data_IF_195155981049
#
_entry.id   IF_195155981049
#
_cell.length_a   1.000
_cell.length_b   1.000
_cell.length_c   1.000
_cell.angle_alpha   90.00
_cell.angle_beta   90.00
_cell.angle_gamma   90.00
#
_symmetry.space_group_name_H-M   'P 1'
#
loop_
_entity.id
_entity.type
_entity.pdbx_description
1 polymer ?
#
# COMPACT_ATOMS: atom_id res chain seq x y z
N UNK A 1 5.17 -5.76 -10.41
CA UNK A 1 5.88 -6.17 -9.04
C UNK A 1 6.33 -7.60 -9.15
N UNK A 2 7.12 -8.31 -9.13
CA UNK A 2 7.19 -9.85 -8.99
C UNK A 2 7.33 -10.20 -7.50
N UNK A 3 6.61 -11.66 -7.00
CA UNK A 3 6.86 -11.86 -6.04
C UNK A 3 8.13 -11.78 -5.33
N UNK A 4 9.34 -11.82 -5.51
CA UNK A 4 10.61 -11.82 -5.21
C UNK A 4 10.20 -10.25 -4.86
N UNK A 5 10.25 -9.46 -5.22
CA UNK A 5 9.89 -8.13 -4.69
C UNK A 5 9.08 -7.81 -3.41
N UNK A 6 7.72 -8.26 -3.59
CA UNK A 6 7.16 -8.49 -1.94
C UNK A 6 7.68 -8.94 -1.28
N UNK A 7 8.04 -10.30 -1.21
CA UNK A 7 9.06 -11.06 -0.25
C UNK A 7 9.92 -9.89 0.39
N UNK A 8 10.75 -9.50 -0.26
CA UNK A 8 11.79 -8.39 0.26
C UNK A 8 11.16 -7.02 0.75
N UNK A 9 9.53 -6.98 0.79
CA UNK A 9 9.08 -5.68 1.02
C UNK A 9 8.19 -6.07 2.42
N UNK A 10 7.80 -7.10 2.51
CA UNK A 10 7.17 -7.93 3.73
C UNK A 10 7.80 -9.47 4.33
N UNK A 11 8.96 -8.72 4.64
CA UNK A 11 10.15 -9.60 5.51
C UNK A 11 9.66 -10.82 6.21
N UNK A 12 8.38 -10.85 6.59
CA UNK A 12 7.82 -11.90 7.69
C UNK A 12 6.92 -12.68 6.99
N UNK A 13 6.45 -12.76 5.97
CA UNK A 13 5.93 -13.19 5.23
C UNK A 13 6.39 -14.47 4.34
N UNK A 14 5.87 -16.17 4.48
CA UNK A 14 5.67 -16.95 4.11
C UNK A 14 5.93 -16.69 2.62
N UNK A 15 6.39 -17.46 1.54
CA UNK A 15 6.38 -17.66 0.45
C UNK A 15 4.49 -17.84 -0.07
N UNK A 16 4.38 -19.33 0.76
CA UNK A 16 3.14 -20.05 0.48
C UNK A 16 1.74 -18.96 1.24
N UNK A 17 2.19 -18.16 1.98
CA UNK A 17 0.94 -17.20 2.58
C UNK A 17 0.73 -16.30 1.33
N UNK A 18 1.84 -15.53 1.02
CA UNK A 18 1.99 -14.55 0.27
C UNK A 18 1.44 -14.86 -1.28
N UNK A 19 1.61 -15.58 -1.66
CA UNK A 19 1.16 -16.84 -3.16
C UNK A 19 -0.32 -16.56 -2.65
N UNK A 20 -0.78 -17.12 -1.64
CA UNK A 20 -2.48 -17.97 -1.24
C UNK A 20 -2.79 -16.42 -1.25
N UNK A 21 -2.19 -15.29 -0.78
CA UNK A 21 -3.05 -13.98 -0.55
C UNK A 21 -3.48 -12.93 -2.06
N UNK A 22 -1.81 -13.10 -3.09
CA UNK A 22 -2.05 -12.36 -4.28
C UNK A 22 -3.17 -13.71 -5.02
N UNK A 23 -3.53 -14.88 -4.99
CA UNK A 23 -4.33 -15.10 -5.81
C UNK A 23 -5.33 -15.06 -5.15
N UNK A 24 -5.67 -14.61 -4.10
CA UNK A 24 -7.03 -14.26 -3.36
C UNK A 24 -7.67 -13.12 -4.18
N UNK A 25 -6.56 -12.29 -3.97
CA UNK A 25 -6.96 -10.52 -4.67
C UNK A 25 -6.97 -10.52 -6.36
N UNK A 26 -6.66 -12.19 -6.65
CA UNK A 26 -6.70 -12.05 -8.07
C UNK A 26 -8.38 -12.14 -8.14
N UNK A 27 -8.62 -13.42 -8.00
CA UNK A 27 -10.01 -13.70 -7.96
C UNK A 27 -10.97 -12.75 -7.26
N UNK A 28 -10.50 -11.71 -6.84
CA UNK A 28 -11.54 -11.05 -6.07
C UNK A 28 -11.17 -9.63 -7.06
N UNK A 29 -10.52 -10.01 -8.03
CA UNK A 29 -10.80 -8.82 -9.34
C UNK A 29 -9.67 -7.42 -8.72
N UNK A 30 -8.86 -7.41 -7.68
CA UNK A 30 -8.13 -6.09 -6.76
C UNK A 30 -6.87 -6.48 -7.93
N UNK A 31 -6.41 -7.48 -7.98
CA UNK A 31 -5.13 -7.64 -8.78
C UNK A 31 -5.46 -8.16 -9.53
N UNK A 32 -4.28 -7.46 -10.60
CA UNK A 32 -4.14 -8.59 -11.79
C UNK A 32 -2.99 -8.52 -11.74
N UNK A 33 -2.49 -10.33 -12.48
CA UNK A 33 -1.46 -11.24 -13.00
C UNK A 33 -0.93 -11.02 -14.22
N UNK A 34 0.17 -10.23 -14.64
CA UNK A 34 0.38 -10.39 -15.98
C UNK A 34 1.80 -11.05 -16.26
N UNK A 35 1.35 -11.92 -17.14
CA UNK A 35 2.53 -12.98 -17.70
C UNK A 35 3.51 -12.21 -18.81
N UNK A 36 4.64 -12.14 -18.93
CA UNK A 36 5.70 -11.70 -19.23
C UNK A 36 6.32 -12.46 -19.98
N UNK A 37 6.06 -13.16 -21.44
CA UNK A 37 6.90 -14.01 -22.28
C UNK A 37 8.18 -13.54 -22.67
N UNK A 38 9.07 -14.42 -22.54
CA UNK A 38 10.76 -13.92 -22.84
C UNK A 38 11.59 -14.97 -22.10
N UNK A 39 12.70 -14.20 -22.21
CA UNK A 39 13.75 -15.18 -21.72
C UNK A 39 14.08 -14.52 -20.11
N UNK A 40 14.10 -14.62 -19.21
CA UNK A 40 13.37 -15.72 -18.20
C UNK A 40 11.72 -15.12 -18.31
N UNK A 41 11.28 -16.10 -18.33
CA UNK A 41 9.58 -16.07 -18.20
C UNK A 41 9.54 -15.84 -16.78
N UNK A 42 8.48 -14.50 -16.43
CA UNK A 42 8.08 -14.30 -15.56
C UNK A 42 6.71 -13.86 -15.26
N UNK A 43 6.32 -13.20 -14.22
CA UNK A 43 4.65 -12.92 -13.69
C UNK A 43 5.10 -11.69 -13.11
N UNK A 44 4.08 -10.59 -12.92
CA UNK A 44 4.29 -9.04 -12.76
C UNK A 44 2.12 -9.24 -11.72
N UNK A 45 2.62 -8.79 -10.84
CA UNK A 45 1.25 -8.12 -9.96
C UNK A 45 1.10 -6.76 -10.43
N UNK A 46 -0.01 -5.89 -10.49
CA UNK A 46 -0.44 -4.92 -10.40
C UNK A 46 -1.60 -4.66 -9.82
N UNK A 47 -2.29 -3.56 -9.24
CA UNK A 47 -3.67 -3.24 -8.83
C UNK A 47 -4.37 -2.92 -10.11
N UNK A 48 -5.58 -3.57 -10.52
CA UNK A 48 -6.66 -2.99 -11.16
C UNK A 48 -7.18 -1.55 -10.81
N UNK A 49 -7.86 -0.93 -11.89
CA UNK A 49 -9.17 0.11 -11.09
C UNK A 49 -9.62 -0.10 -10.29
N UNK A 50 -10.23 -1.18 -9.86
CA UNK A 50 -10.99 -1.52 -8.69
C UNK A 50 -9.89 -1.57 -7.44
N UNK A 51 -9.00 -1.93 -7.74
CA UNK A 51 -7.83 -2.18 -6.36
C UNK A 51 -7.28 -0.83 -6.09
N UNK A 52 -7.08 -0.15 -7.39
CA UNK A 52 -6.95 1.60 -7.11
C UNK A 52 -7.80 2.37 -6.41
N UNK A 53 -9.21 2.25 -6.38
CA UNK A 53 -10.81 2.51 -5.60
C UNK A 53 -10.12 2.00 -4.20
N UNK A 54 -10.24 1.46 -3.94
CA UNK A 54 -9.79 -0.11 -2.26
C UNK A 54 -8.29 0.64 -1.91
N UNK A 55 -7.64 1.15 -2.68
CA UNK A 55 -6.10 1.61 -2.06
C UNK A 55 -6.84 3.32 -1.39
N UNK A 56 -7.50 4.16 -2.07
CA UNK A 56 -8.29 4.89 -1.09
C UNK A 56 -8.87 4.86 0.30
N UNK A 57 -9.48 4.20 0.12
CA UNK A 57 -10.11 3.68 1.50
C UNK A 57 -9.01 2.99 2.64
N UNK A 58 -8.22 2.46 1.84
CA UNK A 58 -7.11 2.04 3.19
C UNK A 58 -6.41 2.82 3.40
N UNK A 59 -5.88 4.00 2.35
CA UNK A 59 -4.92 4.98 2.83
C UNK A 59 -5.96 6.17 4.05
N UNK A 60 -7.19 5.77 4.26
CA UNK A 60 -7.87 6.86 4.56
C UNK A 60 -7.87 6.46 5.97
N UNK A 61 -8.12 5.06 6.38
CA UNK A 61 -8.15 4.36 7.27
C UNK A 61 -6.56 4.03 8.22
N UNK A 62 -5.69 4.24 7.35
CA UNK A 62 -3.98 4.23 8.14
C UNK A 62 -3.98 5.33 8.30
N UNK A 63 -4.60 6.95 7.74
CA UNK A 63 -4.00 8.23 8.40
C UNK A 63 -5.14 8.24 9.79
N UNK A 64 -6.76 7.94 9.59
CA UNK A 64 -6.86 8.15 10.50
C UNK A 64 -6.75 7.22 11.83
N UNK A 65 -5.81 5.71 11.82
CA UNK A 65 -5.28 5.21 12.65
C UNK A 65 -4.08 5.96 12.74
N UNK A 66 -3.06 6.56 11.96
CA UNK A 66 -2.06 7.27 12.76
C UNK A 66 -2.44 8.12 13.78
N UNK A 67 -3.26 9.56 13.53
CA UNK A 67 -4.05 10.01 14.29
C UNK A 67 -4.65 9.84 15.33
N UNK A 68 -5.27 8.36 15.30
CA UNK A 68 -5.75 8.03 16.52
C UNK A 68 -4.80 7.47 17.66
N UNK A 69 -3.45 6.96 17.35
CA UNK A 69 -2.56 6.56 17.84
C UNK A 69 -1.80 7.75 18.55
N UNK A 70 -1.88 9.17 17.90
CA UNK A 70 -1.17 10.14 18.45
C UNK A 70 -1.82 10.77 19.47
N UNK A 71 -3.23 10.52 19.48
CA UNK A 71 -4.31 10.72 20.60
C UNK A 71 -4.30 10.05 22.04
N UNK A 72 -4.20 8.63 21.48
CA UNK A 72 -4.19 7.64 22.45
C UNK A 72 -2.77 7.77 23.02
N UNK A 73 -1.52 8.41 22.52
CA UNK A 73 -0.19 8.60 23.26
C UNK A 73 -0.34 10.20 24.20
N UNK A 74 -0.94 10.67 23.58
CA UNK A 74 -1.11 12.10 24.09
C UNK A 74 -2.16 12.05 25.50
N UNK A 75 -2.92 11.42 25.64
CA UNK A 75 -3.84 10.63 26.64
C UNK A 75 -3.04 9.69 27.56
N UNK A 76 -1.81 9.91 27.70
CA UNK A 76 -0.52 9.05 28.10
C UNK A 76 -0.67 7.06 28.21
N UNK A 77 -1.57 6.88 27.18
CA UNK A 77 -1.73 5.22 26.57
C UNK A 77 -0.51 5.62 25.98
N UNK A 78 0.47 4.50 26.07
CA UNK A 78 1.35 4.26 25.14
C UNK A 78 1.56 3.25 24.30
N UNK A 79 1.22 3.73 22.92
CA UNK A 79 0.64 3.15 21.21
C UNK A 79 1.80 2.88 20.56
N UNK A 80 2.30 2.11 20.27
CA UNK A 80 3.70 1.70 19.68
C UNK A 80 2.99 1.35 18.26
N UNK A 81 3.54 1.27 17.34
CA UNK A 81 3.21 0.68 15.68
C UNK A 81 4.51 -0.28 15.74
N UNK A 82 3.93 -1.95 15.45
CA UNK A 82 5.51 -2.90 15.05
C UNK A 82 6.10 -2.30 13.91
N UNK A 83 5.94 -1.46 13.23
CA UNK A 83 7.17 -1.11 12.11
C UNK A 83 6.87 0.15 11.78
N UNK A 84 8.05 1.21 11.55
CA UNK A 84 7.88 2.12 10.95
C UNK A 84 7.20 2.79 9.68
N UNK A 85 6.70 1.42 8.39
CA UNK A 85 6.61 1.62 7.30
C UNK A 85 5.18 2.00 7.50
N UNK A 86 4.26 1.58 8.82
CA UNK A 86 2.88 1.99 9.07
C UNK A 86 2.83 3.34 9.43
N UNK A 87 3.53 3.94 8.96
CA UNK A 87 3.30 5.71 9.47
C UNK A 87 3.55 6.08 8.41
N UNK A 88 3.10 7.34 8.23
CA UNK A 88 3.56 8.39 7.04
C UNK A 88 2.19 8.71 5.95
N UNK A 89 1.46 7.64 6.23
CA UNK A 89 0.21 7.88 5.45
C UNK A 89 -0.94 9.39 5.37
N UNK A 90 -0.02 10.14 6.54
CA UNK A 90 -0.66 10.94 6.86
C UNK A 90 -0.41 12.31 5.85
N UNK A 91 0.90 12.33 5.18
CA UNK A 91 1.57 13.14 4.22
C UNK A 91 1.37 12.38 2.79
N UNK A 92 0.51 11.70 2.36
CA UNK A 92 0.25 11.04 1.38
C UNK A 92 -1.15 11.96 0.76
N UNK A 93 -2.02 12.24 1.58
CA UNK A 93 -3.87 13.05 1.40
C UNK A 93 -2.90 14.78 0.80
N UNK A 94 -1.58 14.82 1.23
CA UNK A 94 -1.19 16.36 0.36
C UNK A 94 -2.02 16.72 -1.00
N UNK A 95 -2.90 17.62 -1.00
CA UNK A 95 -3.57 17.70 -2.97
C UNK A 95 -2.20 17.84 -3.60
N UNK A 96 -2.31 17.99 -4.70
CA UNK A 96 -1.22 17.94 -5.90
C UNK A 96 -1.75 19.60 -6.29
N UNK A 97 -2.32 20.50 -5.57
CA UNK A 97 -2.52 21.97 -5.81
C UNK A 97 -1.66 22.75 -5.44
N UNK A 98 -0.72 23.06 -5.57
CA UNK A 98 0.27 23.94 -5.44
C UNK A 98 1.38 24.10 -5.93
N UNK A 99 1.53 24.23 -7.02
CA UNK A 99 2.90 24.21 -8.33
C UNK A 99 1.89 24.69 -9.48
N UNK A 100 0.67 25.36 -9.55
CA UNK A 100 0.18 25.63 -10.72
C UNK A 100 -0.58 26.97 -10.59
N UNK A 101 0.24 27.92 -9.34
CA UNK A 101 -0.71 29.08 -9.18
C UNK A 101 0.93 30.05 -9.40
N UNK A 102 1.34 29.70 -9.77
CA UNK A 102 2.89 30.73 -9.18
C UNK A 102 3.71 30.87 -11.57
N UNK A 103 2.84 30.66 -12.25
CA UNK A 103 3.19 30.76 -13.87
C UNK A 103 2.03 31.51 -14.03
N UNK A 104 1.52 32.96 -13.48
CA UNK A 104 0.55 33.68 -13.96
C UNK A 104 0.42 35.36 -13.08
N UNK A 105 2.08 35.51 -13.04
CA UNK A 105 2.25 36.99 -13.11
C UNK A 105 3.47 37.67 -13.99
#
# INVERSE_FOLDING_TARGET
>A
MRNGEFLRKIPDISQKVLTQQLNELVNDKIVQKITFPGLPLHVEYSLTDEGKSLRKVLIDMSVWGEHHADKLNADGQNVSFSSDNYRGYTKIQTPKKEVDQRMAE
#
